data_IF_012702463121
#
_entry.id   IF_012702463121
#
_cell.length_a   1.000
_cell.length_b   1.000
_cell.length_c   1.000
_cell.angle_alpha   90.00
_cell.angle_beta   90.00
_cell.angle_gamma   90.00
#
_symmetry.space_group_name_H-M   'P 1'
#
loop_
_entity.id
_entity.type
_entity.pdbx_description
1 polymer ?
#
# COMPACT_ATOMS: atom_id res chain seq x y z
N UNK A 1 20.90 8.00 -6.82
CA UNK A 1 20.22 8.36 -5.49
C UNK A 1 19.25 6.78 -5.07
N UNK A 2 18.61 7.21 -3.98
CA UNK A 2 18.00 5.63 -3.23
C UNK A 2 16.77 6.49 -3.65
N UNK A 3 15.47 5.72 -4.10
CA UNK A 3 14.12 5.57 -4.20
C UNK A 3 13.46 6.08 -2.65
N UNK A 4 12.96 6.96 -2.62
CA UNK A 4 12.21 7.02 -1.24
C UNK A 4 10.98 6.62 -1.33
N UNK A 5 10.54 5.87 -0.15
CA UNK A 5 9.36 4.71 -0.24
C UNK A 5 8.65 4.89 1.22
N UNK A 6 6.99 4.39 0.91
CA UNK A 6 6.02 4.26 1.79
C UNK A 6 5.46 2.82 1.49
N UNK A 7 4.81 2.20 3.20
CA UNK A 7 3.78 1.53 2.52
C UNK A 7 2.31 1.79 3.11
N UNK A 8 1.53 1.44 2.94
CA UNK A 8 -0.01 1.86 3.36
C UNK A 8 -0.32 -0.11 4.12
N UNK A 9 -0.66 -0.16 5.17
CA UNK A 9 -1.01 -1.59 6.13
C UNK A 9 -2.30 -1.14 6.45
N UNK A 10 -2.93 -2.08 6.01
CA UNK A 10 -4.33 -2.47 7.25
C UNK A 10 -4.77 -3.71 7.09
N UNK A 11 -6.00 -3.85 8.08
CA UNK A 11 -6.52 -5.03 7.90
C UNK A 11 -7.57 -5.73 6.75
N UNK A 12 -7.74 -6.80 6.40
CA UNK A 12 -8.95 -7.17 5.96
C UNK A 12 -9.85 -7.15 6.25
N UNK A 13 -11.10 -5.89 6.42
CA UNK A 13 -12.42 -6.11 7.27
C UNK A 13 -13.06 -7.23 7.58
N UNK A 14 -12.82 -8.39 6.76
CA UNK A 14 -13.66 -9.87 6.69
C UNK A 14 -12.93 -10.66 7.83
N UNK A 15 -11.28 -10.91 7.41
CA UNK A 15 -10.70 -11.69 7.73
C UNK A 15 -9.68 -11.40 8.90
N UNK A 16 -9.53 -10.03 9.23
CA UNK A 16 -8.73 -9.34 9.90
C UNK A 16 -7.44 -9.76 9.16
N UNK A 17 -6.71 -10.34 8.04
CA UNK A 17 -5.35 -10.19 7.78
C UNK A 17 -4.33 -8.80 7.31
N UNK A 18 -3.42 -9.00 7.59
CA UNK A 18 -2.83 -8.44 7.19
C UNK A 18 -2.21 -7.65 5.67
N UNK A 19 -2.78 -6.53 4.87
CA UNK A 19 -2.41 -6.15 3.45
C UNK A 19 -1.73 -5.26 3.69
N UNK A 20 -0.53 -5.71 2.61
CA UNK A 20 0.19 -4.56 2.43
C UNK A 20 0.49 -3.85 1.18
N UNK A 21 0.21 -2.37 0.90
CA UNK A 21 0.66 -1.91 -0.45
C UNK A 21 1.67 -1.11 -0.34
N UNK A 22 2.92 -0.68 -1.14
CA UNK A 22 4.06 -0.50 -1.01
C UNK A 22 4.19 0.50 -1.98
N UNK A 23 4.89 1.64 -1.75
CA UNK A 23 5.01 2.77 -3.36
C UNK A 23 6.29 3.69 -2.74
N UNK A 24 6.84 3.96 -4.20
CA UNK A 24 8.29 4.53 -4.35
C UNK A 24 7.76 6.13 -5.06
N UNK A 25 8.82 6.78 -4.70
CA UNK A 25 8.72 7.94 -5.19
C UNK A 25 10.40 8.35 -6.45
N UNK A 26 9.78 7.71 -7.17
CA UNK A 26 9.97 7.06 -8.68
C UNK A 26 10.76 8.59 -9.48
N UNK A 27 11.62 9.48 -9.32
CA UNK A 27 11.91 10.74 -9.99
C UNK A 27 10.72 11.59 -10.07
N UNK A 28 10.04 11.25 -9.00
CA UNK A 28 8.84 12.60 -8.55
C UNK A 28 7.38 12.29 -9.12
N UNK A 29 7.72 10.71 -9.45
CA UNK A 29 6.44 10.22 -9.80
C UNK A 29 6.15 8.88 -8.58
N UNK A 30 4.72 9.26 -8.09
CA UNK A 30 4.48 7.93 -7.26
C UNK A 30 3.86 6.74 -8.48
N UNK A 31 4.71 5.36 -7.37
CA UNK A 31 4.76 4.35 -8.29
C UNK A 31 4.16 3.01 -7.04
N UNK A 32 3.37 2.24 -7.17
CA UNK A 32 2.62 1.26 -6.31
C UNK A 32 3.94 -0.04 -7.32
N UNK A 33 4.72 -0.17 -6.41
CA UNK A 33 5.81 -1.32 -6.56
C UNK A 33 5.86 -2.55 -6.47
N UNK A 34 5.51 -2.50 -4.86
CA UNK A 34 4.98 -3.90 -4.54
C UNK A 34 4.03 -4.26 -3.71
N UNK A 35 3.20 -5.25 -3.74
CA UNK A 35 1.72 -5.42 -2.75
C UNK A 35 2.07 -7.00 -1.61
N UNK A 36 1.30 -6.94 -1.02
CA UNK A 36 1.53 -7.89 0.20
C UNK A 36 -0.13 -8.56 0.16
N UNK A 37 -0.09 -9.92 -0.02
CA UNK A 37 -1.68 -10.16 0.26
C UNK A 37 -1.80 -11.34 1.32
N UNK A 38 -2.66 -11.84 1.84
CA UNK A 38 -2.34 -12.57 3.00
C UNK A 38 -2.79 -14.24 2.43
N UNK A 39 -3.63 -14.18 1.31
CA UNK A 39 -4.19 -15.44 0.42
C UNK A 39 -4.32 -14.95 -0.94
N UNK A 40 -4.21 -16.27 -1.96
CA UNK A 40 -4.40 -16.11 -3.21
C UNK A 40 -5.81 -15.53 -3.60
N UNK A 41 -7.10 -15.57 -2.71
CA UNK A 41 -8.02 -15.73 -3.12
C UNK A 41 -8.87 -14.13 -2.65
N UNK A 42 -7.93 -13.63 -1.74
CA UNK A 42 -8.18 -12.19 -1.19
C UNK A 42 -6.90 -11.35 -1.82
N UNK A 43 -5.90 -12.12 -2.86
CA UNK A 43 -5.25 -11.47 -3.68
C UNK A 43 -5.69 -11.04 -4.94
N UNK A 44 -6.54 -10.27 -5.09
CA UNK A 44 -7.23 -9.99 -6.19
C UNK A 44 -6.64 -8.98 -7.64
N UNK A 45 -5.01 -8.60 -6.61
CA UNK A 45 -4.15 -7.38 -7.43
C UNK A 45 -3.57 -8.55 -8.16
N UNK A 46 -3.53 -9.46 -8.32
CA UNK A 46 -2.39 -10.57 -9.34
C UNK A 46 -3.39 -11.00 -10.83
N UNK A 47 -2.60 -10.77 -12.30
CA UNK A 47 -2.84 -11.26 -13.18
C UNK A 47 -1.72 -11.40 -13.96
N UNK A 48 -1.68 -12.05 -14.87
CA UNK A 48 -0.60 -12.03 -15.46
C UNK A 48 -0.66 -11.61 -16.73
N UNK A 49 0.95 -11.08 -15.99
CA UNK A 49 1.66 -9.62 -16.49
C UNK A 49 1.78 -8.29 -15.83
N UNK A 50 0.99 -8.57 -14.35
CA UNK A 50 1.42 -7.75 -13.17
C UNK A 50 2.09 -8.06 -12.58
N UNK A 51 3.59 -7.58 -12.45
CA UNK A 51 4.54 -8.15 -11.63
C UNK A 51 4.79 -9.18 -11.45
N UNK A 52 5.67 -9.56 -10.67
CA UNK A 52 6.06 -10.92 -10.34
C UNK A 52 5.48 -11.65 -8.49
N UNK A 53 4.75 -12.74 -8.56
CA UNK A 53 4.00 -13.74 -7.69
C UNK A 53 4.94 -14.03 -7.17
N UNK A 54 5.52 -13.72 -5.58
CA UNK A 54 6.43 -14.84 -4.87
C UNK A 54 5.86 -15.58 -3.50
N UNK A 55 6.04 -16.35 -3.08
CA UNK A 55 5.75 -16.53 -1.80
C UNK A 55 6.16 -16.19 -0.59
N UNK A 56 5.50 -15.87 0.57
CA UNK A 56 6.09 -14.97 1.78
C UNK A 56 6.65 -15.50 2.84
N UNK A 57 7.34 -15.27 3.42
CA UNK A 57 7.88 -16.49 4.16
C UNK A 57 6.81 -16.60 5.61
N UNK A 58 6.40 -17.54 6.16
CA UNK A 58 5.11 -17.55 7.01
C UNK A 58 3.88 -17.33 6.70
N UNK A 59 3.66 -17.28 5.27
CA UNK A 59 2.28 -17.36 4.72
C UNK A 59 2.21 -16.09 3.92
N UNK A 60 0.68 -16.20 3.06
CA UNK A 60 1.08 -14.98 1.93
C UNK A 60 1.51 -15.17 1.09
N UNK A 61 1.63 -13.98 -0.23
CA UNK A 61 2.10 -13.49 -1.35
C UNK A 61 2.76 -12.23 -1.76
N UNK A 62 3.69 -12.20 -1.70
CA UNK A 62 4.36 -10.46 -2.55
C UNK A 62 4.24 -10.77 -4.01
N UNK A 63 3.36 -9.39 -4.52
CA UNK A 63 3.29 -9.38 -5.95
C UNK A 63 4.92 -8.05 -5.97
N UNK A 64 5.93 -8.28 -6.82
CA UNK A 64 6.84 -7.92 -6.62
C UNK A 64 7.17 -6.92 -7.95
N UNK A 65 7.57 -5.92 -8.35
CA UNK A 65 7.77 -5.43 -9.65
C UNK A 65 6.69 -4.83 -10.29
N UNK A 66 5.81 -4.71 -9.43
CA UNK A 66 4.18 -3.98 -9.73
C UNK A 66 4.63 -2.77 -11.18
N UNK A 67 5.50 -1.87 -10.24
CA UNK A 67 5.58 -0.88 -10.94
C UNK A 67 5.23 0.33 -11.55
N UNK A 68 3.33 0.31 -11.22
CA UNK A 68 2.11 1.05 -11.93
C UNK A 68 2.53 2.28 -11.18
N UNK A 69 2.22 3.50 -12.18
CA UNK A 69 2.46 5.06 -11.64
C UNK A 69 1.14 4.65 -11.52
N UNK A 70 0.98 5.98 -10.23
CA UNK A 70 -0.79 6.47 -9.87
C UNK A 70 -0.25 7.79 -11.25
N UNK A 71 -1.98 7.25 -10.87
CA UNK A 71 -2.14 9.09 -11.55
C UNK A 71 -2.37 10.31 -10.94
N UNK A 72 -1.96 11.24 -11.49
CA UNK A 72 -1.72 12.18 -10.81
C UNK A 72 -0.84 12.30 -10.07
N UNK A 73 -0.25 11.54 -9.01
CA UNK A 73 1.14 11.35 -8.01
C UNK A 73 -0.01 11.32 -6.78
N UNK A 74 -1.06 11.04 -6.99
CA UNK A 74 -2.25 10.79 -5.76
C UNK A 74 -2.94 9.87 -5.68
N UNK A 75 -4.12 9.37 -4.61
CA UNK A 75 -5.07 8.67 -4.55
C UNK A 75 -5.84 8.74 -3.36
N UNK A 76 -6.69 8.78 -3.48
CA UNK A 76 -8.13 8.54 -2.62
C UNK A 76 -8.23 7.24 -1.31
N UNK A 77 -8.43 7.61 -0.55
CA UNK A 77 -8.10 6.38 0.16
C UNK A 77 -9.60 6.88 1.24
N UNK A 78 -10.44 6.07 1.39
CA UNK A 78 -11.59 5.78 2.47
C UNK A 78 -10.45 5.17 3.78
N UNK A 79 -10.76 5.49 4.79
CA UNK A 79 -9.94 5.20 5.80
C UNK A 79 -11.16 4.51 6.69
N UNK A 80 -10.86 2.77 7.00
CA UNK A 80 -11.41 2.07 7.75
C UNK A 80 -11.83 2.39 9.18
N UNK A 81 -12.51 1.60 9.73
CA UNK A 81 -12.30 1.82 11.38
C UNK A 81 -10.97 1.48 12.23
N UNK A 82 -11.34 1.13 13.57
CA UNK A 82 -9.67 1.23 14.13
C UNK A 82 -8.93 -0.37 13.59
N UNK A 83 -10.44 -1.54 14.05
CA UNK A 83 -10.60 -2.90 13.28
C UNK A 83 -9.48 -2.87 11.40
N UNK A 84 -9.79 -2.04 11.29
CA UNK A 84 -9.09 -2.14 9.35
C UNK A 84 -7.84 -1.60 9.69
N UNK A 85 -7.67 -0.78 10.84
CA UNK A 85 -6.45 -0.14 11.06
C UNK A 85 -5.24 0.55 9.66
N UNK A 86 -5.74 1.12 9.31
CA UNK A 86 -5.19 1.83 8.07
C UNK A 86 -3.72 2.90 8.67
N UNK A 87 -2.64 2.62 8.37
CA UNK A 87 -1.71 2.93 8.67
C UNK A 87 -0.37 3.07 7.38
N UNK A 88 0.40 4.73 7.52
CA UNK A 88 1.53 4.74 6.66
C UNK A 88 2.59 4.58 7.30
N UNK A 89 3.58 3.29 6.74
CA UNK A 89 5.15 3.59 7.53
C UNK A 89 6.05 3.71 6.38
N UNK A 90 6.78 4.51 6.76
CA UNK A 90 8.30 4.91 6.05
C UNK A 90 8.84 5.09 7.21
N UNK A 91 10.55 4.89 6.99
CA UNK A 91 11.52 4.53 7.24
C UNK A 91 11.30 4.70 8.84
N UNK A 92 11.14 5.95 9.35
CA UNK A 92 10.89 6.66 10.57
C UNK A 92 9.68 6.98 11.40
N UNK A 93 9.04 6.69 10.45
CA UNK A 93 7.52 6.63 10.95
C UNK A 93 6.72 6.03 10.79
N UNK A 94 5.69 6.01 11.40
CA UNK A 94 4.58 5.87 10.90
C UNK A 94 3.19 6.49 11.58
N UNK A 95 2.09 6.90 11.30
CA UNK A 95 0.67 7.30 10.96
C UNK A 95 -0.23 6.48 10.49
N UNK A 96 -0.99 6.52 11.89
CA UNK A 96 -2.04 5.60 11.95
C UNK A 96 -3.49 6.27 11.62
N UNK A 97 -3.77 6.36 10.51
CA UNK A 97 -5.05 6.85 9.62
C UNK A 97 -6.67 7.15 9.99
N UNK A 98 -6.50 5.92 10.99
CA UNK A 98 -7.82 5.39 11.36
C UNK A 98 -7.83 5.94 12.64
N UNK A 99 -6.73 5.74 13.58
CA UNK A 99 -7.14 6.56 14.45
C UNK A 99 -7.36 8.41 14.26
N UNK A 100 -6.77 9.05 13.62
CA UNK A 100 -6.97 10.32 13.23
C UNK A 100 -8.03 10.65 12.39
N UNK A 101 -8.46 10.13 11.23
CA UNK A 101 -9.96 10.25 10.28
C UNK A 101 -10.44 9.42 10.31
N UNK A 102 -10.96 8.14 10.92
CA UNK A 102 -11.52 6.94 10.90
C UNK A 102 -12.99 7.22 10.25
N UNK A 103 -13.27 6.07 8.94
CA UNK A 103 -14.62 6.90 8.15
C UNK A 103 -14.17 8.08 7.27
N UNK A 104 -13.06 8.28 6.87
CA UNK A 104 -13.81 9.84 6.49
C UNK A 104 -12.62 9.35 5.19
N UNK A 105 -13.03 10.44 3.77
CA UNK A 105 -12.18 10.16 3.01
C UNK A 105 -10.80 11.21 2.98
N UNK A 106 -9.23 10.56 2.45
CA UNK A 106 -8.05 10.97 2.64
C UNK A 106 -7.46 11.01 0.94
N UNK A 107 -6.94 12.55 0.97
CA UNK A 107 -5.79 11.65 -0.55
C UNK A 107 -4.30 11.57 0.08
N UNK A 108 -3.82 10.92 0.10
CA UNK A 108 -2.50 10.33 -0.24
C UNK A 108 -1.71 11.16 -1.14
N UNK A 109 -1.18 11.75 -1.32
CA UNK A 109 -0.30 12.54 -2.37
C UNK A 109 1.36 12.68 -2.15
N UNK A 110 2.13 12.31 -3.65
CA UNK A 110 3.68 12.66 -3.37
C UNK A 110 3.73 14.11 -3.35
N UNK A 111 4.04 14.34 -2.47
CA UNK A 111 5.10 16.11 -2.20
C UNK A 111 6.02 15.88 -2.93
N UNK A 112 6.26 16.59 -3.81
CA UNK A 112 7.92 16.72 -5.01
C UNK A 112 8.35 17.60 -4.06
N UNK A 113 7.91 18.49 -3.56
CA UNK A 113 9.06 19.86 -3.09
C UNK A 113 8.41 21.26 -3.83
N UNK A 114 7.71 21.16 -4.79
CA UNK A 114 7.21 22.27 -6.31
C UNK A 114 6.25 23.15 -5.55
#
# INVERSE_FOLDING_TARGET
PRQSGWCLYWNHSVTGDGVIDCYVDDLGKMVLHRAYQPDFAAGLGHYPGRGILTSAEGGGYWIEDIDEPVRNNAYVLRVGSLAVNHRIVTDRDEINLSKMAEHTRVTIRLDTGE
#
